data_IF_828859220060
#
_entry.id   IF_828859220060
#
_cell.length_a   1.000
_cell.length_b   1.000
_cell.length_c   1.000
_cell.angle_alpha   90.00
_cell.angle_beta   90.00
_cell.angle_gamma   90.00
#
_symmetry.space_group_name_H-M   'P 1'
#
loop_
_entity.id
_entity.type
_entity.pdbx_description
1 polymer ?
#
# COMPACT_ATOMS: atom_id res chain seq x y z
N UNK A 1 -26.29 67.17 -9.98
CA UNK A 1 -24.30 66.85 -9.92
C UNK A 1 -23.97 66.07 -8.50
N UNK A 2 -24.52 66.97 -7.64
CA UNK A 2 -23.93 66.86 -6.13
C UNK A 2 -24.78 65.27 -5.38
N UNK A 3 -26.09 64.67 -6.45
CA UNK A 3 -27.08 63.75 -5.95
C UNK A 3 -26.11 62.52 -6.20
N UNK A 4 -25.38 62.57 -7.91
CA UNK A 4 -25.15 61.26 -8.16
C UNK A 4 -23.27 61.36 -7.89
N UNK A 5 -22.84 61.55 -7.39
CA UNK A 5 -21.48 61.48 -6.66
C UNK A 5 -22.01 61.39 -5.35
N UNK A 6 -22.52 61.54 -4.43
CA UNK A 6 -22.87 61.04 -3.64
C UNK A 6 -23.34 59.24 -3.64
N UNK A 7 -24.58 58.85 -4.34
CA UNK A 7 -24.26 57.58 -4.81
C UNK A 7 -23.29 56.64 -5.35
N UNK A 8 -22.61 57.28 -6.10
CA UNK A 8 -20.81 56.59 -6.57
C UNK A 8 -20.13 56.65 -5.48
N UNK A 9 -20.00 57.40 -4.89
CA UNK A 9 -18.86 57.32 -2.86
C UNK A 9 -19.68 56.42 -2.61
N UNK A 10 -21.08 56.07 -2.00
CA UNK A 10 -21.89 55.44 -1.03
C UNK A 10 -21.70 53.56 -1.88
N UNK A 11 -21.47 53.66 -3.28
CA UNK A 11 -21.42 51.83 -3.52
C UNK A 11 -19.76 51.84 -3.69
N UNK A 12 -19.05 53.00 -4.02
CA UNK A 12 -17.52 52.81 -3.66
C UNK A 12 -16.99 52.12 -2.13
N UNK A 13 -17.59 52.91 -1.40
CA UNK A 13 -17.57 52.36 0.18
C UNK A 13 -18.08 51.01 0.50
N UNK A 14 -19.15 50.43 0.09
CA UNK A 14 -19.79 49.82 0.17
C UNK A 14 -18.75 48.03 -0.66
N UNK A 15 -18.04 48.72 -1.85
CA UNK A 15 -17.22 47.76 -2.52
C UNK A 15 -16.13 47.78 -1.45
N UNK A 16 -15.20 48.22 -1.19
CA UNK A 16 -14.32 48.75 -0.25
C UNK A 16 -14.38 47.42 1.20
N UNK A 17 -15.56 47.42 1.40
CA UNK A 17 -15.76 46.80 2.68
C UNK A 17 -16.19 44.89 2.43
N UNK A 18 -16.81 44.96 1.03
CA UNK A 18 -16.43 43.85 0.36
C UNK A 18 -15.43 43.39 0.14
N UNK A 19 -14.39 44.16 -0.81
CA UNK A 19 -13.11 43.81 -0.76
C UNK A 19 -12.49 43.62 0.29
N UNK A 20 -12.33 43.96 1.43
CA UNK A 20 -11.59 43.77 2.68
C UNK A 20 -11.97 42.27 3.35
N UNK A 21 -13.29 41.89 3.20
CA UNK A 21 -14.29 40.67 3.55
C UNK A 21 -13.30 39.81 2.88
N UNK A 22 -13.50 39.86 1.28
CA UNK A 22 -13.07 38.95 0.52
C UNK A 22 -11.33 38.77 0.60
N UNK A 23 -10.88 39.82 0.86
CA UNK A 23 -9.45 39.57 1.21
C UNK A 23 -8.84 39.04 2.67
N UNK A 24 -9.54 38.75 3.09
CA UNK A 24 -9.33 38.24 4.50
C UNK A 24 -9.91 36.61 4.37
N UNK A 25 -10.69 36.60 3.98
CA UNK A 25 -11.32 34.91 3.74
C UNK A 25 -10.33 34.25 2.48
N UNK A 26 -9.68 35.19 1.62
CA UNK A 26 -8.52 34.64 0.59
C UNK A 26 -7.32 34.07 1.73
N UNK A 27 -6.86 35.00 2.39
CA UNK A 27 -5.99 35.24 3.21
C UNK A 27 -6.13 33.82 4.42
N UNK A 28 -7.53 33.60 5.22
CA UNK A 28 -7.63 32.80 5.76
C UNK A 28 -7.75 31.08 5.31
N UNK A 29 -8.33 31.15 3.71
CA UNK A 29 -8.18 29.86 2.64
C UNK A 29 -7.13 29.28 2.14
N UNK A 30 -5.73 30.39 2.35
CA UNK A 30 -4.45 30.17 1.77
C UNK A 30 -3.67 29.46 3.02
N UNK A 31 -4.80 30.31 3.99
CA UNK A 31 -3.42 29.36 5.37
C UNK A 31 -4.15 28.07 6.08
N UNK A 32 -5.50 27.73 5.57
CA UNK A 32 -6.10 26.61 5.35
C UNK A 32 -5.71 25.32 4.82
N UNK A 33 -5.31 25.71 2.96
CA UNK A 33 -4.72 24.92 2.28
C UNK A 33 -3.21 24.88 2.43
N UNK A 34 -2.50 25.86 2.91
CA UNK A 34 -1.10 25.92 3.39
C UNK A 34 -0.85 24.77 4.49
N UNK A 35 -1.96 24.41 5.44
CA UNK A 35 -2.40 23.68 6.86
C UNK A 35 -2.42 22.32 6.20
N UNK A 36 -3.46 22.18 5.26
CA UNK A 36 -4.16 21.06 4.71
C UNK A 36 -2.97 20.06 3.85
N UNK A 37 -2.15 21.00 2.80
CA UNK A 37 -0.88 20.62 2.14
C UNK A 37 0.15 20.10 2.97
N UNK A 38 0.83 20.21 4.06
CA UNK A 38 1.11 20.27 4.81
C UNK A 38 1.23 18.47 5.52
N UNK A 39 -0.27 18.40 5.69
CA UNK A 39 -0.64 17.13 6.58
C UNK A 39 -0.87 15.86 5.47
N UNK A 40 -1.27 16.78 4.53
CA UNK A 40 -1.37 15.45 3.48
C UNK A 40 0.12 15.17 2.91
N UNK A 41 1.41 15.55 2.80
CA UNK A 41 2.29 15.61 2.65
C UNK A 41 3.00 14.32 3.96
N UNK A 42 2.45 14.84 5.12
CA UNK A 42 3.34 14.23 5.76
C UNK A 42 2.27 12.38 6.39
N UNK A 43 1.38 12.56 5.75
CA UNK A 43 0.65 11.57 5.50
C UNK A 43 0.83 10.69 4.46
N UNK A 44 0.93 11.07 3.58
CA UNK A 44 1.73 10.03 2.15
C UNK A 44 3.09 9.64 2.85
N UNK A 45 3.85 10.58 3.31
CA UNK A 45 5.52 9.88 4.22
C UNK A 45 5.29 8.77 5.17
N UNK A 46 3.94 8.87 5.89
CA UNK A 46 3.63 7.76 6.79
C UNK A 46 3.74 6.48 6.24
N UNK A 47 2.14 6.86 5.22
CA UNK A 47 1.98 5.26 4.41
C UNK A 47 2.97 4.77 3.59
N UNK A 48 4.07 5.60 2.86
CA UNK A 48 5.17 5.29 2.65
C UNK A 48 5.95 4.20 3.10
N UNK A 49 6.27 4.60 4.41
CA UNK A 49 7.53 4.17 5.81
C UNK A 49 6.42 3.01 6.47
N UNK A 50 5.14 2.93 6.15
CA UNK A 50 4.32 1.78 6.67
C UNK A 50 4.01 0.91 5.51
N UNK A 51 3.87 1.11 4.62
CA UNK A 51 3.97 0.16 3.15
C UNK A 51 5.61 -0.44 3.60
N UNK A 52 6.58 0.35 3.12
CA UNK A 52 7.63 -0.17 3.29
C UNK A 52 8.41 -1.30 4.75
N UNK A 53 7.41 -0.86 5.60
CA UNK A 53 7.89 -1.55 6.52
C UNK A 53 7.07 -2.99 6.65
N UNK A 54 5.93 -3.17 6.11
CA UNK A 54 5.04 -4.19 5.97
C UNK A 54 5.64 -4.81 4.54
N UNK A 55 6.50 -4.50 3.80
CA UNK A 55 6.53 -4.89 2.88
C UNK A 55 7.82 -5.79 3.39
N UNK A 56 8.81 -5.36 4.39
CA UNK A 56 10.05 -5.86 4.99
C UNK A 56 9.51 -7.15 6.15
N UNK A 57 8.33 -7.00 6.45
CA UNK A 57 7.75 -8.00 7.18
C UNK A 57 7.26 -9.08 6.82
N UNK A 58 6.42 -9.05 5.25
CA UNK A 58 6.31 -10.53 4.59
C UNK A 58 7.78 -10.89 3.62
N UNK A 59 8.30 -10.33 3.98
CA UNK A 59 9.58 -10.88 2.92
C UNK A 59 10.32 -11.62 4.25
N UNK A 60 10.36 -11.08 5.55
CA UNK A 60 11.47 -11.59 6.59
C UNK A 60 10.17 -13.11 7.34
N UNK A 61 8.60 -12.92 6.97
CA UNK A 61 8.10 -14.14 7.52
C UNK A 61 7.84 -14.95 6.25
N UNK A 62 8.41 -14.92 4.94
CA UNK A 62 8.04 -15.98 3.67
C UNK A 62 9.57 -15.83 3.26
N UNK A 63 10.60 -15.56 4.07
CA UNK A 63 12.08 -15.87 3.97
C UNK A 63 12.44 -17.35 3.82
N UNK A 64 11.70 -18.33 4.74
CA UNK A 64 12.02 -19.71 4.59
C UNK A 64 11.07 -20.72 3.48
N UNK A 65 10.22 -19.76 3.07
CA UNK A 65 9.29 -20.38 2.51
C UNK A 65 9.38 -20.82 0.79
N UNK A 66 9.75 -21.85 1.02
CA UNK A 66 9.80 -22.48 -0.39
C UNK A 66 8.17 -22.58 -1.72
N UNK A 67 8.18 -22.65 -2.67
CA UNK A 67 7.37 -22.83 -3.36
C UNK A 67 8.24 -23.51 -4.71
N UNK A 68 7.24 -24.77 -5.06
CA UNK A 68 7.66 -25.77 -5.71
C UNK A 68 6.88 -25.67 -7.47
N UNK A 69 6.82 -25.61 -8.47
CA UNK A 69 6.70 -25.66 -9.05
C UNK A 69 6.31 -26.64 -10.33
N UNK A 70 5.37 -27.18 -11.34
CA UNK A 70 5.38 -28.14 -11.68
C UNK A 70 5.09 -29.23 -11.16
N UNK A 71 4.60 -29.62 -9.63
CA UNK A 71 3.97 -30.89 -9.17
C UNK A 71 2.57 -31.20 -9.66
N UNK A 72 2.22 -31.93 -10.28
CA UNK A 72 0.92 -32.33 -10.61
C UNK A 72 0.05 -32.39 -9.85
N UNK A 73 -1.20 -32.28 -10.11
CA UNK A 73 -2.40 -32.01 -8.80
C UNK A 73 -2.35 -33.65 -7.99
N UNK A 74 -2.47 -33.98 -6.72
CA UNK A 74 -2.78 -34.89 -6.43
C UNK A 74 -1.77 -36.46 -6.15
N UNK A 75 -0.36 -35.47 -6.93
CA UNK A 75 0.94 -36.64 -6.95
C UNK A 75 1.11 -36.32 -5.36
N UNK A 76 1.27 -35.34 -4.35
CA UNK A 76 1.23 -35.47 -3.01
C UNK A 76 0.60 -36.57 -2.00
N UNK A 77 -0.39 -37.18 -2.72
CA UNK A 77 -1.51 -37.83 -1.88
C UNK A 77 -1.86 -37.28 -0.72
N UNK A 78 -2.27 -38.02 0.60
CA UNK A 78 -2.66 -37.44 1.39
C UNK A 78 -1.69 -36.68 2.48
N UNK A 79 -0.43 -36.70 2.48
CA UNK A 79 0.99 -36.29 3.18
C UNK A 79 1.63 -35.30 2.38
N UNK A 80 1.48 -34.37 1.82
CA UNK A 80 2.46 -33.43 1.52
C UNK A 80 3.96 -33.28 2.16
N UNK A 81 3.48 -33.63 3.64
CA UNK A 81 4.54 -33.27 4.22
C UNK A 81 6.06 -34.50 3.92
N UNK A 82 5.47 -35.53 3.91
CA UNK A 82 6.26 -36.64 3.25
C UNK A 82 6.42 -36.70 2.01
N UNK A 83 5.82 -36.18 0.76
CA UNK A 83 6.25 -36.00 0.35
C UNK A 83 7.21 -35.45 -0.51
N UNK A 84 7.72 -33.52 0.14
CA UNK A 84 8.36 -32.95 -0.26
C UNK A 84 9.55 -33.52 0.32
N UNK A 85 9.57 -33.98 1.56
CA UNK A 85 11.08 -34.74 2.22
C UNK A 85 11.57 -35.50 1.28
N UNK A 86 10.66 -36.80 0.33
CA UNK A 86 11.13 -37.69 -0.36
C UNK A 86 11.27 -36.68 -1.95
N UNK A 87 10.71 -36.23 -2.33
CA UNK A 87 11.50 -34.79 -3.17
C UNK A 87 12.60 -34.28 -3.15
N UNK A 88 12.61 -33.90 -1.88
CA UNK A 88 13.97 -33.33 -1.78
C UNK A 88 15.25 -33.99 -1.51
N UNK A 89 14.86 -35.41 -1.11
CA UNK A 89 16.08 -36.40 -0.82
C UNK A 89 16.38 -36.26 -2.12
N UNK A 90 15.76 -36.92 -3.02
CA UNK A 90 15.85 -37.38 -4.28
C UNK A 90 16.63 -36.63 -5.03
N UNK A 91 16.09 -35.17 -5.42
CA UNK A 91 16.61 -34.06 -5.70
C UNK A 91 18.45 -33.51 -5.01
N UNK A 92 18.56 -33.70 -4.29
CA UNK A 92 19.50 -33.19 -3.31
C UNK A 92 20.21 -34.28 -2.79
N UNK A 93 21.52 -34.75 -3.44
CA UNK A 93 22.16 -36.14 -3.00
C UNK A 93 23.32 -35.72 -2.00
N UNK A 94 23.61 -34.69 -1.69
CA UNK A 94 24.23 -34.31 -1.17
C UNK A 94 23.68 -33.72 0.18
N UNK A 95 22.43 -33.56 0.43
CA UNK A 95 21.90 -33.87 1.59
C UNK A 95 21.17 -34.13 2.66
N UNK A 96 21.38 -35.83 2.18
CA UNK A 96 21.13 -36.93 2.71
C UNK A 96 21.34 -36.73 3.94
N UNK A 97 22.62 -36.27 4.44
CA UNK A 97 22.47 -36.39 6.07
C UNK A 97 21.93 -35.07 7.31
N UNK A 98 20.54 -34.42 6.06
CA UNK A 98 19.86 -33.48 7.30
C UNK A 98 18.55 -34.81 7.50
N UNK A 99 18.28 -33.70 8.49
CA UNK A 99 17.05 -34.24 9.59
C UNK A 99 15.91 -33.64 8.97
N UNK A 100 15.77 -33.90 7.36
CA UNK A 100 14.41 -33.45 6.88
C UNK A 100 13.37 -32.89 7.46
N UNK A 101 12.92 -34.28 8.37
CA UNK A 101 11.60 -33.90 9.41
C UNK A 101 11.97 -32.92 10.28
N UNK A 102 12.97 -32.74 10.83
CA UNK A 102 13.14 -31.15 11.45
C UNK A 102 12.76 -30.21 10.81
N UNK A 103 13.90 -30.02 9.22
CA UNK A 103 13.93 -28.41 8.66
C UNK A 103 12.29 -28.50 7.78
N UNK A 104 11.61 -28.96 7.74
CA UNK A 104 10.39 -28.84 6.69
C UNK A 104 9.22 -28.53 8.19
N UNK A 105 9.17 -27.27 8.53
CA UNK A 105 7.90 -27.20 9.25
C UNK A 105 6.22 -27.51 8.77
N UNK A 106 6.40 -27.19 7.86
CA UNK A 106 4.99 -27.34 6.93
C UNK A 106 5.32 -27.31 5.68
N UNK A 107 4.20 -28.50 5.30
CA UNK A 107 4.33 -28.47 3.73
C UNK A 107 2.80 -28.42 3.08
N UNK A 108 2.23 -27.71 2.07
CA UNK A 108 0.81 -27.70 2.04
C UNK A 108 0.74 -27.55 0.52
N UNK A 109 0.15 -27.44 -0.18
CA UNK A 109 -0.28 -26.85 -1.56
C UNK A 109 -0.78 -25.74 -1.41
N UNK A 110 0.20 -24.33 -1.95
CA UNK A 110 -0.88 -23.23 -1.95
C UNK A 110 -2.57 -23.19 -3.27
N UNK A 111 -3.52 -23.06 -2.33
CA UNK A 111 -4.59 -22.94 -3.26
C UNK A 111 -4.35 -21.55 -4.26
N UNK A 112 -4.54 -22.67 -5.56
CA UNK A 112 -4.49 -21.70 -6.68
C UNK A 112 -5.49 -20.29 -6.53
N UNK A 113 -4.76 -19.07 -6.57
CA UNK A 113 -5.71 -17.87 -6.58
C UNK A 113 -5.85 -17.33 -8.21
N UNK A 114 -6.75 -17.87 -9.00
CA UNK A 114 -6.87 -16.95 -10.35
C UNK A 114 -6.90 -15.59 -10.24
N UNK A 115 -5.95 -14.95 -9.76
CA UNK A 115 -6.35 -13.08 -10.05
C UNK A 115 -5.24 -12.92 -10.83
N UNK A 116 -5.75 -12.79 -11.52
CA UNK A 116 -4.99 -11.29 -12.87
C UNK A 116 -4.29 -12.07 -14.38
N UNK A 117 -5.10 -13.53 -14.66
CA UNK A 117 -5.06 -13.63 -16.36
C UNK A 117 -6.19 -13.52 -17.04
N UNK A 118 -6.75 -12.01 -17.46
CA UNK A 118 -7.71 -11.80 -18.55
C UNK A 118 -6.80 -12.49 -19.58
N UNK A 119 -6.73 -13.75 -20.04
CA UNK A 119 -6.85 -14.27 -21.67
C UNK A 119 -7.29 -13.07 -22.29
N UNK A 120 -6.51 -11.97 -23.08
CA UNK A 120 -7.03 -11.56 -24.45
C UNK A 120 -6.83 -12.81 -25.11
#
# INVERSE_FOLDING_TARGET
MQTQTCRVAKTCSEFTTRMEEAETRISRLEDDVRSQRMTCETMEKQLEDTQWKLSELEDRLRRNNLRVLGIPEGAEGSDPHGFMIALFKEAFLDLHQWEWDREIQRAHRFPFNRVGISST
#
